data_IF_308670590763
#
_entry.id   IF_308670590763
#
_cell.length_a   1.000
_cell.length_b   1.000
_cell.length_c   1.000
_cell.angle_alpha   90.00
_cell.angle_beta   90.00
_cell.angle_gamma   90.00
#
_symmetry.space_group_name_H-M   'P 1'
#
loop_
_entity.id
_entity.type
_entity.pdbx_description
1 polymer ?
#
# COMPACT_ATOMS: atom_id res chain seq x y z
N UNK A 1 25.37 -7.55 6.19
CA UNK A 1 24.37 -7.59 6.56
C UNK A 1 23.10 -8.30 5.61
N UNK A 2 22.76 -9.58 6.17
CA UNK A 2 21.88 -10.41 5.31
C UNK A 2 20.27 -10.40 5.55
N UNK A 3 19.79 -9.74 4.40
CA UNK A 3 18.68 -9.81 4.48
C UNK A 3 17.56 -11.43 4.34
N UNK A 4 17.31 -12.09 5.01
CA UNK A 4 16.54 -13.39 5.07
C UNK A 4 15.48 -13.27 4.09
N UNK A 5 14.59 -12.55 4.59
CA UNK A 5 13.02 -12.35 3.56
C UNK A 5 12.85 -11.05 3.51
N UNK A 6 13.53 -11.53 1.82
CA UNK A 6 13.28 -9.26 1.49
C UNK A 6 12.14 -9.06 1.66
N UNK A 7 11.16 -9.72 0.83
CA UNK A 7 9.50 -9.57 1.06
C UNK A 7 9.15 -9.17 2.40
N UNK A 8 9.48 -9.85 3.47
CA UNK A 8 8.66 -9.88 4.73
C UNK A 8 9.63 -8.13 5.27
N UNK A 9 10.82 -8.31 4.90
CA UNK A 9 11.07 -6.78 4.83
C UNK A 9 10.97 -5.78 4.91
N UNK A 10 11.01 -5.47 3.34
CA UNK A 10 9.73 -5.16 2.39
C UNK A 10 8.56 -4.09 3.11
N UNK A 11 7.62 -5.43 3.24
CA UNK A 11 6.83 -5.07 4.09
C UNK A 11 6.25 -4.48 5.23
N UNK A 12 7.20 -4.91 6.13
CA UNK A 12 7.57 -4.16 7.14
C UNK A 12 8.08 -2.72 7.67
N UNK A 13 8.78 -2.60 6.57
CA UNK A 13 9.17 -1.82 6.03
C UNK A 13 8.15 -0.64 5.93
N UNK A 14 7.26 -0.92 5.14
CA UNK A 14 6.33 0.29 4.17
C UNK A 14 5.07 0.19 5.93
N UNK A 15 5.02 -1.30 6.42
CA UNK A 15 3.86 -0.69 7.79
C UNK A 15 4.71 0.23 8.35
N UNK A 16 6.49 0.20 9.07
CA UNK A 16 7.06 1.36 9.88
C UNK A 16 7.01 2.57 9.26
N UNK A 17 7.27 3.04 7.62
CA UNK A 17 7.45 4.63 7.07
C UNK A 17 8.75 4.64 6.59
N UNK A 18 9.35 3.42 7.01
CA UNK A 18 11.01 3.49 6.25
C UNK A 18 10.90 3.30 4.86
N UNK A 19 11.39 4.55 4.21
CA UNK A 19 11.13 4.88 3.02
C UNK A 19 12.46 4.56 3.10
N UNK A 20 13.51 4.83 3.28
CA UNK A 20 15.02 4.32 3.20
C UNK A 20 14.56 2.99 2.67
N UNK A 21 14.68 2.11 3.60
CA UNK A 21 14.69 0.53 3.72
C UNK A 21 13.42 -0.23 2.23
N UNK A 22 12.36 0.64 2.24
CA UNK A 22 11.41 0.45 1.07
C UNK A 22 12.27 0.33 -0.47
N UNK A 23 13.05 1.64 -0.62
CA UNK A 23 13.64 1.83 -1.71
C UNK A 23 15.01 0.65 -1.98
N UNK A 24 15.69 0.78 -0.87
CA UNK A 24 16.37 -0.33 -0.50
C UNK A 24 16.29 -1.53 -1.18
N UNK A 25 14.89 -2.07 -0.76
CA UNK A 25 14.37 -3.64 -0.96
C UNK A 25 13.80 -3.51 -2.74
N UNK A 26 13.38 -2.51 -3.10
CA UNK A 26 12.85 -2.14 -4.47
C UNK A 26 14.51 -2.60 -5.63
N UNK A 27 15.09 -2.03 -4.46
CA UNK A 27 16.68 -1.98 -6.08
C UNK A 27 17.24 -3.05 -5.72
N UNK A 28 16.40 -3.98 -4.86
CA UNK A 28 17.38 -5.27 -4.32
C UNK A 28 16.60 -6.90 -5.48
N UNK A 29 15.14 -5.75 -6.21
CA UNK A 29 14.67 -6.85 -6.70
C UNK A 29 13.05 -7.00 -6.21
N UNK A 30 12.78 -6.92 -5.29
CA UNK A 30 11.53 -7.19 -4.56
C UNK A 30 10.39 -6.69 -5.43
N UNK A 31 9.35 -7.51 -5.21
CA UNK A 31 8.02 -6.82 -6.36
C UNK A 31 7.39 -5.67 -5.61
N UNK A 32 7.26 -4.74 -5.79
CA UNK A 32 6.61 -3.50 -5.41
C UNK A 32 4.83 -4.02 -4.77
N UNK A 33 4.29 -4.93 -5.90
CA UNK A 33 3.35 -5.41 -5.65
C UNK A 33 3.10 -6.73 -4.64
N UNK A 34 3.76 -6.84 -4.00
CA UNK A 34 4.13 -8.34 -3.18
C UNK A 34 3.05 -8.04 -2.03
N UNK A 35 2.59 -9.03 -1.88
CA UNK A 35 1.37 -9.17 -0.42
C UNK A 35 1.88 -9.92 0.43
N UNK A 36 1.67 -9.86 1.92
CA UNK A 36 1.47 -10.83 2.61
C UNK A 36 0.11 -12.04 2.70
N UNK A 37 0.20 -12.71 3.67
CA UNK A 37 -0.13 -13.73 4.17
C UNK A 37 -2.50 -13.18 4.07
N UNK A 38 -2.58 -11.74 4.08
CA UNK A 38 -3.75 -11.32 4.12
C UNK A 38 -3.87 -10.54 2.68
N UNK A 39 -3.08 -10.85 2.21
CA UNK A 39 -3.13 -10.13 0.66
C UNK A 39 -2.75 -8.53 0.67
N UNK A 40 -2.35 -7.81 2.20
CA UNK A 40 -2.06 -6.84 2.01
C UNK A 40 -0.40 -6.24 1.21
N UNK A 41 -0.33 -5.02 0.18
CA UNK A 41 0.31 -4.55 -0.42
C UNK A 41 1.41 -4.08 0.73
N UNK A 42 2.50 -3.29 -0.05
CA UNK A 42 3.06 -2.47 0.94
C UNK A 42 2.56 -0.99 0.87
N UNK A 43 1.60 -0.75 0.02
CA UNK A 43 1.23 0.57 -0.27
C UNK A 43 -0.05 0.50 0.61
N UNK A 44 -0.81 -0.82 0.72
CA UNK A 44 -2.10 -1.22 1.39
C UNK A 44 -1.47 -0.73 3.21
N UNK A 45 -0.02 -1.48 3.39
CA UNK A 45 0.25 -1.52 4.94
C UNK A 45 0.48 -0.35 5.04
N UNK A 46 0.94 0.34 4.52
CA UNK A 46 1.27 1.95 4.62
C UNK A 46 0.28 2.86 4.73
N UNK A 47 -0.82 2.39 4.45
CA UNK A 47 -2.47 2.94 4.23
C UNK A 47 -2.73 3.03 5.29
N UNK A 48 -2.82 1.98 5.76
CA UNK A 48 -3.60 1.76 7.36
C UNK A 48 -2.70 1.96 8.51
N UNK A 49 -1.47 2.20 8.63
CA UNK A 49 -0.45 2.89 9.48
C UNK A 49 -0.37 4.29 9.09
N UNK A 50 -0.86 5.05 8.12
CA UNK A 50 -0.87 6.12 8.28
C UNK A 50 0.62 7.09 8.11
N UNK A 51 1.54 5.87 7.21
CA UNK A 51 2.58 6.62 6.49
C UNK A 51 2.86 7.13 5.27
N UNK A 52 2.28 8.15 5.34
CA UNK A 52 2.10 9.10 4.18
C UNK A 52 2.66 9.09 3.24
N UNK A 53 3.91 9.70 3.90
CA UNK A 53 5.29 9.92 3.11
C UNK A 53 5.20 8.69 2.56
N UNK A 54 5.60 7.48 2.84
CA UNK A 54 5.70 6.01 2.15
C UNK A 54 4.51 5.58 1.01
N UNK A 55 3.80 6.09 1.33
CA UNK A 55 2.40 5.96 0.02
C UNK A 55 2.60 6.40 -0.97
N UNK A 56 3.03 8.21 -1.10
CA UNK A 56 3.50 9.18 -1.92
C UNK A 56 4.35 8.32 -2.72
N UNK A 57 5.82 7.83 -1.95
CA UNK A 57 7.10 7.17 -2.37
C UNK A 57 6.45 5.78 -3.46
N UNK A 58 5.74 5.08 -2.61
CA UNK A 58 5.56 3.40 -3.67
C UNK A 58 4.38 4.22 -4.46
N UNK A 59 3.92 4.92 -4.70
CA UNK A 59 2.49 5.76 -5.82
C UNK A 59 4.28 5.72 -6.97
N UNK A 60 4.87 6.94 -6.21
CA UNK A 60 5.87 7.51 -7.56
C UNK A 60 6.52 6.02 -8.30
N UNK A 61 6.68 5.25 -7.79
CA UNK A 61 7.56 4.27 -7.94
C UNK A 61 6.69 3.07 -8.67
N UNK A 62 5.23 3.28 -8.69
CA UNK A 62 4.46 2.49 -9.53
C UNK A 62 3.49 1.72 -9.05
N UNK A 63 3.84 1.43 -7.66
CA UNK A 63 2.68 0.39 -7.12
C UNK A 63 1.31 0.34 -7.53
N UNK A 64 0.81 -1.16 -7.73
CA UNK A 64 -0.47 -0.96 -7.61
C UNK A 64 -1.91 -0.48 -6.62
N UNK A 65 -2.20 0.57 -6.69
CA UNK A 65 -3.46 1.07 -5.61
C UNK A 65 -4.78 0.34 -5.96
N UNK A 66 -5.06 0.05 -6.69
CA UNK A 66 -5.96 -1.06 -6.83
C UNK A 66 -5.94 -2.27 -6.68
N UNK A 67 -5.03 -2.80 -6.21
CA UNK A 67 -4.89 -4.48 -5.31
C UNK A 67 -5.55 -4.39 -4.06
N UNK A 68 -6.95 -5.67 -3.53
CA UNK A 68 -7.45 -5.49 -2.57
C UNK A 68 -6.94 -6.71 -2.08
N UNK A 69 -7.04 -6.40 -0.64
CA UNK A 69 -6.66 -7.58 -0.05
C UNK A 69 -7.76 -8.61 0.47
N UNK A 70 -7.38 -10.27 1.23
CA UNK A 70 -8.61 -10.47 1.71
C UNK A 70 -9.62 -10.39 2.08
N UNK A 71 -9.78 -8.88 2.57
CA UNK A 71 -10.64 -8.75 3.37
C UNK A 71 -11.80 -7.15 2.16
N UNK A 72 -10.88 -7.63 1.48
CA UNK A 72 -11.39 -6.57 -0.03
C UNK A 72 -11.00 -4.98 0.10
N UNK A 73 -9.32 -5.19 0.83
CA UNK A 73 -9.44 -3.53 1.34
C UNK A 73 -8.49 -3.06 0.18
N UNK A 74 -8.23 -1.80 -0.27
CA UNK A 74 -7.32 -1.43 -0.79
C UNK A 74 -6.79 0.35 0.00
N UNK A 75 -5.99 1.36 -0.77
CA UNK A 75 -5.71 2.46 -0.10
C UNK A 75 -6.88 3.39 -0.09
N UNK A 76 -7.44 2.95 -1.03
CA UNK A 76 -8.65 3.92 -1.44
C UNK A 76 -10.12 3.91 -0.19
N UNK A 77 -10.47 2.38 -0.38
CA UNK A 77 -10.99 2.14 0.54
C UNK A 77 -10.94 2.33 2.38
N UNK A 78 -9.40 1.99 2.61
CA UNK A 78 -9.19 2.19 3.94
C UNK A 78 -9.15 3.92 4.09
N UNK A 79 -8.96 4.93 3.32
CA UNK A 79 -9.17 6.46 2.99
C UNK A 79 -10.61 6.31 3.36
N UNK A 80 -11.41 6.14 3.05
CA UNK A 80 -12.97 6.08 2.96
C UNK A 80 -13.50 5.41 4.83
N UNK A 81 -12.87 4.36 4.75
CA UNK A 81 -13.83 3.97 6.09
C UNK A 81 -12.99 4.50 7.32
N UNK A 82 -12.11 4.93 6.92
CA UNK A 82 -11.16 5.95 8.18
C UNK A 82 -11.32 7.31 8.39
N UNK A 83 -11.82 7.74 7.01
CA UNK A 83 -12.36 9.62 6.93
C UNK A 83 -10.89 9.91 7.28
N UNK A 84 -10.14 9.40 6.48
CA UNK A 84 -8.73 9.78 6.25
C UNK A 84 -8.54 10.78 4.80
N UNK A 85 -8.73 11.44 5.51
CA UNK A 85 -8.45 13.13 4.20
C UNK A 85 -7.15 13.49 3.23
N UNK A 86 -6.25 12.75 4.67
CA UNK A 86 -4.60 12.87 3.93
C UNK A 86 -4.25 11.65 3.14
N UNK A 87 -5.29 10.57 3.65
CA UNK A 87 -4.68 9.17 2.73
C UNK A 87 -5.38 9.48 1.31
N UNK A 88 -6.67 10.61 1.45
CA UNK A 88 -7.17 10.71 0.08
C UNK A 88 -6.93 11.13 -0.54
N UNK A 89 -6.08 12.35 -0.32
CA UNK A 89 -5.85 13.03 -0.84
C UNK A 89 -4.53 13.08 -1.66
N UNK A 90 -3.64 12.14 -1.24
CA UNK A 90 -2.55 11.46 -1.79
C UNK A 90 -3.46 10.48 -2.89
N UNK A 91 -3.92 9.80 -2.24
CA UNK A 91 -4.05 8.71 -3.50
C UNK A 91 -5.42 9.05 -5.03
N UNK A 92 -5.86 9.90 -4.55
CA UNK A 92 -7.26 10.36 -5.82
C UNK A 92 -6.05 10.91 -7.01
N UNK A 93 -4.95 11.68 -6.91
CA UNK A 93 -4.10 11.78 -7.92
C UNK A 93 -3.93 10.77 -9.35
N UNK A 94 -3.41 9.63 -8.16
CA UNK A 94 -3.21 8.54 -9.03
C UNK A 94 -4.51 7.61 -9.82
N UNK A 95 -5.43 8.46 -9.77
CA UNK A 95 -6.70 7.78 -10.53
C UNK A 95 -6.88 6.10 -10.03
N UNK A 96 -7.31 6.00 -8.92
CA UNK A 96 -7.72 4.99 -8.05
C UNK A 96 -9.03 4.25 -9.20
N UNK A 97 -9.15 2.83 -9.19
CA UNK A 97 -10.21 2.07 -9.54
C UNK A 97 -11.91 2.17 -8.80
N UNK A 98 -12.41 3.28 -8.82
CA UNK A 98 -13.26 3.29 -7.75
C UNK A 98 -14.84 2.36 -8.31
N UNK A 99 -14.53 1.43 -8.90
CA UNK A 99 -15.76 0.23 -8.89
C UNK A 99 -15.62 -0.34 -8.03
N UNK A 100 -14.42 -0.96 -7.34
CA UNK A 100 -14.09 -1.20 -5.76
C UNK A 100 -15.35 -0.95 -4.81
N UNK A 101 -15.85 0.18 -4.94
CA UNK A 101 -16.73 0.49 -3.54
C UNK A 101 -17.87 -0.13 -3.93
N UNK A 102 -18.48 -0.28 -5.34
CA UNK A 102 -19.60 -0.99 -5.62
C UNK A 102 -20.22 -2.58 -5.45
N UNK A 103 -18.56 -3.15 -4.94
CA UNK A 103 -18.63 -4.19 -4.53
C UNK A 103 -19.25 -4.19 -2.79
N UNK A 104 -18.93 -3.16 -2.40
CA UNK A 104 -19.76 -2.80 -0.68
C UNK A 104 -21.18 -2.48 -0.68
N UNK A 105 -21.02 -1.35 -1.27
CA UNK A 105 -22.19 -0.98 -1.44
C UNK A 105 -23.23 -1.53 -2.47
N UNK A 106 -22.81 -1.96 -3.24
CA UNK A 106 -24.05 -2.98 -4.45
C UNK A 106 -24.65 -3.74 -3.91
N UNK A 107 -25.15 -3.91 -2.56
CA UNK A 107 -25.69 -4.82 -2.07
C UNK A 107 -27.19 -5.03 -3.10
#
# INVERSE_FOLDING_TARGET
>A
MTIKNLPADYLLAAQQGDIDKVKTCLALGVDINTCDRQGKTAITLASLYQQYACVQALIDAGANINKQDLTCLNPFLISCLNDDLTLLRIILPAKPDLNCVTRFGGV
#
